data_IF_580177281191
#
_entry.id   IF_580177281191
#
_cell.length_a   1.000
_cell.length_b   1.000
_cell.length_c   1.000
_cell.angle_alpha   90.00
_cell.angle_beta   90.00
_cell.angle_gamma   90.00
#
_symmetry.space_group_name_H-M   'P 1'
#
loop_
_entity.id
_entity.type
_entity.pdbx_description
1 polymer ?
#
# COMPACT_ATOMS: atom_id res chain seq x y z
N UNK A 1 10.03 -19.60 -29.33
CA UNK A 1 9.65 -20.00 -30.21
C UNK A 1 8.83 -18.56 -30.91
N UNK A 2 8.01 -18.02 -30.36
CA UNK A 2 7.08 -17.06 -30.96
C UNK A 2 7.69 -15.68 -30.55
N UNK A 3 8.72 -15.09 -29.59
CA UNK A 3 9.19 -14.74 -29.57
C UNK A 3 11.16 -14.90 -30.37
N UNK A 4 11.42 -15.81 -30.61
CA UNK A 4 12.56 -15.84 -31.67
C UNK A 4 11.97 -15.29 -33.24
N UNK A 5 10.56 -15.52 -33.31
CA UNK A 5 10.04 -15.42 -34.59
C UNK A 5 9.67 -13.72 -34.93
N UNK A 6 10.11 -12.99 -33.66
CA UNK A 6 9.63 -11.42 -33.40
C UNK A 6 8.22 -11.48 -33.44
N UNK A 7 7.55 -12.60 -32.62
CA UNK A 7 5.47 -12.06 -32.66
C UNK A 7 6.27 -11.64 -31.02
N UNK A 8 5.38 -10.41 -30.44
CA UNK A 8 5.55 -9.89 -29.16
C UNK A 8 4.21 -11.34 -28.20
N UNK A 9 5.06 -11.70 -27.36
CA UNK A 9 4.18 -12.94 -26.59
C UNK A 9 4.76 -13.15 -25.09
N UNK A 10 3.85 -13.07 -24.21
CA UNK A 10 4.52 -13.37 -23.10
C UNK A 10 3.67 -14.11 -22.00
N UNK A 11 3.84 -14.92 -20.71
CA UNK A 11 3.29 -15.26 -20.07
C UNK A 11 2.15 -14.61 -19.12
N UNK A 12 0.92 -15.36 -19.35
CA UNK A 12 -0.35 -14.57 -18.73
C UNK A 12 0.36 -15.16 -16.93
N UNK A 13 0.30 -14.26 -15.81
CA UNK A 13 0.96 -14.90 -14.71
C UNK A 13 -0.07 -14.67 -13.72
N UNK A 14 -0.52 -15.26 -12.38
CA UNK A 14 -0.84 -14.96 -11.60
C UNK A 14 -0.26 -13.70 -10.65
N UNK A 15 -0.93 -13.56 -9.24
CA UNK A 15 -0.09 -12.49 -8.27
C UNK A 15 1.17 -13.42 -8.15
N UNK A 16 0.68 -14.68 -7.72
CA UNK A 16 2.24 -15.30 -6.75
C UNK A 16 3.28 -15.59 -7.75
N UNK A 17 2.72 -16.03 -8.84
CA UNK A 17 3.81 -15.86 -10.14
C UNK A 17 4.95 -14.44 -10.21
N UNK A 18 3.70 -13.70 -10.52
CA UNK A 18 4.33 -12.18 -10.96
C UNK A 18 5.23 -11.82 -9.49
N UNK A 19 4.90 -12.02 -8.12
CA UNK A 19 5.78 -12.06 -6.95
C UNK A 19 6.90 -13.08 -7.12
N UNK A 20 6.70 -13.90 -7.26
CA UNK A 20 7.73 -14.68 -7.22
C UNK A 20 8.84 -14.64 -8.75
N UNK A 21 8.61 -13.41 -9.68
CA UNK A 21 9.40 -13.26 -11.02
C UNK A 21 10.42 -12.80 -10.86
N UNK A 22 11.79 -13.34 -11.21
CA UNK A 22 13.25 -12.87 -11.12
C UNK A 22 13.30 -11.41 -11.60
N UNK A 23 12.01 -11.10 -12.76
CA UNK A 23 12.35 -9.74 -12.72
C UNK A 23 11.55 -8.47 -11.96
N UNK A 24 10.25 -9.10 -11.24
CA UNK A 24 10.20 -8.44 -10.08
C UNK A 24 11.35 -8.12 -8.62
N UNK A 25 11.82 -9.20 -8.75
CA UNK A 25 13.28 -8.69 -7.54
C UNK A 25 14.17 -7.78 -8.29
N UNK A 26 14.18 -8.55 -9.17
CA UNK A 26 15.26 -7.33 -10.18
C UNK A 26 15.03 -5.75 -10.21
N UNK A 27 13.44 -5.30 -10.35
CA UNK A 27 13.08 -4.54 -10.52
C UNK A 27 12.98 -3.76 -8.99
N UNK A 28 13.02 -4.41 -7.88
CA UNK A 28 12.78 -3.86 -6.46
C UNK A 28 11.41 -4.06 -6.00
N UNK A 29 10.24 -4.13 -6.58
CA UNK A 29 9.39 -4.45 -6.58
C UNK A 29 8.15 -5.31 -5.42
N UNK A 30 8.43 -5.60 -5.02
CA UNK A 30 8.74 -7.30 -3.66
C UNK A 30 8.93 -5.93 -2.36
N UNK A 31 7.84 -5.12 -2.11
CA UNK A 31 8.23 -3.75 -0.95
C UNK A 31 7.52 -4.81 0.83
N UNK A 32 8.45 -5.07 1.64
CA UNK A 32 8.44 -5.10 3.30
C UNK A 32 8.81 -4.08 3.94
N UNK A 33 7.71 -3.34 4.74
CA UNK A 33 7.54 -2.74 5.60
C UNK A 33 6.64 -2.62 6.71
N UNK A 34 7.27 -3.22 7.92
CA UNK A 34 6.35 -3.64 8.91
C UNK A 34 5.68 -5.04 8.70
N UNK A 35 4.24 -4.48 9.15
CA UNK A 35 3.20 -5.82 8.92
C UNK A 35 2.69 -5.75 7.00
N UNK A 36 3.26 -5.18 6.43
CA UNK A 36 2.85 -4.62 5.19
C UNK A 36 3.82 -5.65 3.90
N UNK A 37 2.88 -5.73 3.16
CA UNK A 37 3.61 -6.59 1.74
C UNK A 37 2.70 -6.07 0.40
N UNK A 38 3.41 -5.64 -0.30
CA UNK A 38 2.93 -4.88 -1.68
C UNK A 38 3.80 -4.61 -2.54
N UNK A 39 3.17 -3.99 -4.07
CA UNK A 39 4.26 -3.73 -5.09
C UNK A 39 4.82 -2.21 -5.10
N UNK A 40 6.16 -2.01 -5.08
CA UNK A 40 7.24 -1.00 -4.91
C UNK A 40 6.68 0.05 -6.04
N UNK A 41 7.31 1.01 -6.14
CA UNK A 41 7.23 2.13 -7.14
C UNK A 41 7.81 1.79 -8.52
N UNK A 42 6.79 1.80 -9.09
CA UNK A 42 7.76 1.20 -10.98
C UNK A 42 8.38 2.30 -11.53
N UNK A 43 8.17 3.38 -11.10
CA UNK A 43 9.11 4.41 -11.49
C UNK A 43 10.51 4.75 -10.72
N UNK A 44 11.69 4.55 -11.37
CA UNK A 44 12.88 4.34 -10.80
C UNK A 44 13.58 5.76 -10.93
N UNK A 45 14.29 6.61 -10.37
CA UNK A 45 15.01 7.93 -10.68
C UNK A 45 16.24 7.99 -10.12
N UNK A 46 17.42 8.06 -10.79
CA UNK A 46 18.55 7.81 -10.90
C UNK A 46 19.16 9.32 -9.30
N UNK A 47 18.62 10.52 -9.42
CA UNK A 47 18.83 11.16 -8.52
C UNK A 47 18.50 11.26 -7.64
N UNK A 48 17.06 10.76 -7.62
CA UNK A 48 15.55 11.03 -6.55
C UNK A 48 15.15 10.55 -6.40
N UNK A 49 15.64 8.87 -6.18
CA UNK A 49 14.57 7.97 -5.72
C UNK A 49 13.53 8.19 -4.86
N UNK A 50 12.25 7.21 -5.51
CA UNK A 50 11.18 7.27 -4.54
C UNK A 50 11.38 6.35 -3.64
N UNK A 51 11.05 6.44 -2.40
CA UNK A 51 11.04 5.63 -0.92
C UNK A 51 9.81 5.24 -0.49
N UNK A 52 9.27 4.34 -0.37
CA UNK A 52 8.39 3.77 0.50
C UNK A 52 8.78 3.81 2.03
N UNK A 53 8.62 4.52 2.84
CA UNK A 53 8.68 4.42 4.35
C UNK A 53 8.05 4.33 5.43
N UNK A 54 7.01 4.25 5.09
CA UNK A 54 6.24 3.75 5.90
C UNK A 54 4.80 2.82 5.50
N UNK A 55 4.08 2.02 6.19
CA UNK A 55 3.48 1.39 5.80
C UNK A 55 2.00 2.19 5.05
N UNK A 56 1.07 1.24 4.54
CA UNK A 56 -0.14 2.29 4.12
C UNK A 56 -0.84 2.00 5.82
N UNK A 57 -1.90 3.08 6.02
CA UNK A 57 -2.59 3.24 7.75
C UNK A 57 -3.57 1.94 7.40
N UNK A 58 -3.93 1.36 8.69
CA UNK A 58 -5.16 0.38 8.82
C UNK A 58 -6.07 1.27 8.93
N UNK A 59 -8.06 0.55 8.41
CA UNK A 59 -8.88 1.28 8.18
C UNK A 59 -8.84 1.78 9.59
N UNK A 60 -9.15 3.46 9.42
CA UNK A 60 -9.73 4.23 10.67
C UNK A 60 -8.48 4.45 11.64
N UNK A 61 -7.02 4.40 11.10
CA UNK A 61 -6.24 4.26 12.23
C UNK A 61 -5.68 6.19 12.87
N UNK A 62 -5.88 6.81 11.81
CA UNK A 62 -6.08 8.32 11.79
C UNK A 62 -7.22 8.87 12.31
N UNK A 63 -8.08 8.24 12.65
CA UNK A 63 -9.77 8.81 12.78
C UNK A 63 -9.87 9.81 13.70
N UNK A 64 -9.15 9.98 14.90
CA UNK A 64 -9.23 10.88 16.27
C UNK A 64 -8.26 11.98 15.25
N UNK A 65 -7.32 12.00 14.57
CA UNK A 65 -6.06 12.50 14.89
C UNK A 65 -7.01 13.84 13.80
N UNK A 66 -7.35 12.99 12.67
CA UNK A 66 -7.78 13.90 11.61
C UNK A 66 -9.12 14.60 12.13
N UNK A 67 -10.21 14.15 12.89
CA UNK A 67 -10.94 15.09 12.92
C UNK A 67 -10.60 16.36 14.06
N UNK A 68 -9.86 15.79 15.23
CA UNK A 68 -9.19 16.91 15.91
C UNK A 68 -8.26 17.81 15.39
N UNK A 69 -7.37 17.78 14.55
CA UNK A 69 -7.13 18.95 13.11
C UNK A 69 -8.04 19.70 12.57
N UNK A 70 -9.47 19.02 12.17
CA UNK A 70 -10.05 20.33 11.75
C UNK A 70 -11.40 20.66 13.02
N UNK A 71 -10.85 20.59 14.30
CA UNK A 71 -11.60 21.21 15.14
C UNK A 71 -13.16 20.66 16.08
N UNK A 72 -12.61 19.00 15.64
CA UNK A 72 -13.39 18.15 16.50
C UNK A 72 -13.34 18.27 18.29
N UNK A 73 -13.98 18.70 18.62
CA UNK A 73 -13.35 18.56 20.29
C UNK A 73 -13.60 16.96 20.40
N UNK A 74 -12.42 16.75 22.26
CA UNK A 74 -12.89 15.11 22.07
C UNK A 74 -13.86 14.31 22.56
N UNK A 75 -15.06 15.24 23.18
CA UNK A 75 -16.44 14.62 23.24
C UNK A 75 -17.16 14.44 21.87
N UNK A 76 -17.46 15.21 20.94
CA UNK A 76 -17.85 15.32 19.59
C UNK A 76 -17.17 13.88 18.97
N UNK A 77 -15.41 13.84 18.87
CA UNK A 77 -15.43 12.67 18.59
C UNK A 77 -15.69 11.28 19.27
N UNK A 78 -15.82 11.43 20.17
CA UNK A 78 -16.75 10.00 21.27
C UNK A 78 -17.69 10.05 20.89
N UNK A 79 -18.25 11.10 20.43
CA UNK A 79 -19.68 10.99 20.12
C UNK A 79 -19.83 10.26 18.69
N UNK A 80 -18.96 10.36 17.65
CA UNK A 80 -19.39 10.32 16.19
C UNK A 80 -18.58 8.95 16.63
N UNK A 81 -17.90 8.21 17.49
CA UNK A 81 -17.39 7.04 17.41
C UNK A 81 -18.52 6.14 18.54
N UNK A 82 -19.44 6.70 19.21
CA UNK A 82 -20.21 5.73 19.55
C UNK A 82 -21.14 5.69 19.21
N UNK A 83 -21.67 6.42 18.19
CA UNK A 83 -22.42 6.80 17.08
C UNK A 83 -22.40 5.32 15.64
N UNK A 84 -21.68 5.23 15.78
CA UNK A 84 -20.84 4.23 14.55
C UNK A 84 -20.53 5.09 13.68
N UNK A 85 -20.52 6.64 13.42
CA UNK A 85 -21.17 7.44 11.92
C UNK A 85 -19.42 7.39 11.96
N UNK A 86 -18.49 6.83 12.69
CA UNK A 86 -16.98 7.19 12.88
C UNK A 86 -16.05 5.79 13.38
N UNK A 87 -15.76 4.87 12.81
CA UNK A 87 -14.74 3.91 12.96
C UNK A 87 -13.65 3.80 13.19
N UNK A 88 -13.27 3.32 14.00
CA UNK A 88 -12.17 3.85 14.52
C UNK A 88 -11.14 2.26 14.41
N UNK A 89 -9.40 2.00 14.30
CA UNK A 89 -8.89 0.95 14.43
C UNK A 89 -9.30 -0.18 16.00
N UNK A 90 -9.31 -0.98 15.40
CA UNK A 90 -10.55 -2.45 16.71
C UNK A 90 -8.72 -2.85 16.93
N UNK A 91 -7.99 -2.46 18.06
CA UNK A 91 -7.13 -2.84 18.83
C UNK A 91 -7.47 -4.32 19.29
N UNK A 92 -6.69 -5.47 18.69
CA UNK A 92 -6.90 -6.76 19.01
C UNK A 92 -6.27 -6.62 19.56
#
# INVERSE_FOLDING_TARGET
ELLDAGVPAGPVNDIAQVMAHPHTDHREMDVRLDWYRGAGTPIKFSRTPGEMRTPPPKFGAHCREVLAEHGFSDDEIERLLAGGTVVEERKK
#
